data_IF_277575736251
#
_entry.id   IF_277575736251
#
_cell.length_a   1.000
_cell.length_b   1.000
_cell.length_c   1.000
_cell.angle_alpha   90.00
_cell.angle_beta   90.00
_cell.angle_gamma   90.00
#
_symmetry.space_group_name_H-M   'P 1'
#
loop_
_entity.id
_entity.type
_entity.pdbx_description
1 polymer ?
#
# COMPACT_ATOMS: atom_id res chain seq x y z
N UNK A 1 41.49 -25.43 45.97
CA UNK A 1 41.31 -24.15 44.78
C UNK A 1 41.47 -24.94 43.57
N UNK A 2 41.49 -26.06 43.12
CA UNK A 2 41.70 -26.43 41.78
C UNK A 2 40.03 -27.62 41.43
N UNK A 3 39.41 -27.26 42.60
CA UNK A 3 37.49 -28.27 42.02
C UNK A 3 36.59 -26.82 42.00
N UNK A 4 36.97 -25.64 42.13
CA UNK A 4 36.65 -24.53 41.87
C UNK A 4 36.49 -24.07 40.46
N UNK A 5 38.09 -24.24 39.91
CA UNK A 5 37.76 -23.59 38.56
C UNK A 5 37.52 -24.46 37.52
N UNK A 6 37.42 -25.87 38.02
CA UNK A 6 36.73 -26.86 36.89
C UNK A 6 35.30 -26.81 36.85
N UNK A 7 34.54 -25.85 37.72
CA UNK A 7 33.10 -25.95 38.17
C UNK A 7 33.29 -24.36 37.31
N UNK A 8 33.83 -23.64 37.24
CA UNK A 8 33.55 -22.45 36.87
C UNK A 8 33.77 -22.71 35.29
N UNK A 9 34.98 -23.24 34.73
CA UNK A 9 35.13 -23.80 33.27
C UNK A 9 34.53 -24.59 32.59
N UNK A 10 33.34 -25.39 33.16
CA UNK A 10 32.53 -26.28 32.86
C UNK A 10 31.03 -25.23 33.00
N UNK A 11 31.18 -24.32 33.54
CA UNK A 11 29.68 -23.39 33.32
C UNK A 11 29.65 -22.72 32.30
N UNK A 12 31.09 -22.25 32.52
CA UNK A 12 31.23 -20.97 30.93
C UNK A 12 31.02 -21.76 29.82
N UNK A 13 31.74 -23.29 29.59
CA UNK A 13 31.66 -24.01 28.61
C UNK A 13 29.93 -24.55 28.34
N UNK A 14 29.36 -24.71 29.35
CA UNK A 14 27.88 -25.25 29.08
C UNK A 14 27.33 -23.57 28.78
N UNK A 15 27.41 -22.64 29.18
CA UNK A 15 26.53 -21.29 29.06
C UNK A 15 26.96 -21.27 27.33
N UNK A 16 28.40 -20.87 27.20
CA UNK A 16 29.24 -21.14 25.70
C UNK A 16 28.01 -21.67 24.81
N UNK A 17 28.13 -23.20 25.07
CA UNK A 17 27.47 -24.31 24.65
C UNK A 17 25.78 -23.94 24.50
N UNK A 18 25.12 -23.46 25.09
CA UNK A 18 23.87 -23.25 24.76
C UNK A 18 23.52 -22.06 23.87
N UNK A 19 24.84 -20.95 24.38
CA UNK A 19 24.26 -19.71 23.46
C UNK A 19 24.33 -20.27 22.05
N UNK A 20 25.84 -20.98 21.97
CA UNK A 20 26.20 -21.23 20.22
C UNK A 20 24.79 -22.37 19.43
N UNK A 21 23.82 -23.23 20.37
CA UNK A 21 22.92 -23.66 20.27
C UNK A 21 21.63 -22.86 19.72
N UNK A 22 21.65 -21.95 20.70
CA UNK A 22 20.53 -20.99 20.87
C UNK A 22 20.95 -20.27 19.61
N UNK A 23 21.66 -19.78 19.31
CA UNK A 23 22.35 -18.93 18.10
C UNK A 23 21.99 -19.45 16.72
N UNK A 24 22.36 -20.64 16.84
CA UNK A 24 22.09 -22.07 15.61
C UNK A 24 20.97 -22.01 14.78
N UNK A 25 19.98 -22.19 16.24
CA UNK A 25 18.67 -22.30 15.93
C UNK A 25 17.91 -20.92 15.42
N UNK A 26 18.73 -19.92 16.32
CA UNK A 26 18.10 -18.71 15.38
C UNK A 26 18.75 -18.62 13.50
N UNK A 27 19.71 -18.54 13.71
CA UNK A 27 20.32 -18.88 12.10
C UNK A 27 19.54 -19.95 11.46
N UNK A 28 19.29 -20.90 12.24
CA UNK A 28 18.09 -22.28 11.28
C UNK A 28 17.16 -21.56 10.80
N UNK A 29 16.23 -21.17 11.97
CA UNK A 29 14.92 -20.36 11.65
C UNK A 29 15.13 -19.45 10.59
N UNK A 30 16.28 -18.20 10.72
CA UNK A 30 16.31 -17.19 9.69
C UNK A 30 16.25 -17.73 8.16
N UNK A 31 17.16 -19.36 8.39
CA UNK A 31 17.44 -19.46 7.28
C UNK A 31 15.93 -20.05 6.03
N UNK A 32 15.08 -20.98 7.09
CA UNK A 32 14.17 -21.65 6.44
C UNK A 32 13.32 -20.70 6.42
N UNK A 33 13.02 -19.55 7.24
CA UNK A 33 11.89 -18.37 6.58
C UNK A 33 12.37 -17.39 5.69
N UNK A 34 13.64 -17.63 5.35
CA UNK A 34 14.15 -16.82 4.14
C UNK A 34 13.90 -17.97 2.87
N UNK A 35 13.87 -19.10 3.32
CA UNK A 35 13.73 -20.21 2.13
C UNK A 35 11.98 -19.90 1.60
N UNK A 36 11.17 -19.83 2.86
CA UNK A 36 9.77 -19.84 2.68
C UNK A 36 9.42 -18.17 2.14
N UNK A 37 9.83 -17.57 1.78
CA UNK A 37 9.89 -16.02 1.18
C UNK A 37 10.14 -16.55 -0.45
N UNK A 38 10.90 -17.44 -0.78
CA UNK A 38 11.68 -17.69 -1.75
C UNK A 38 10.82 -18.26 -2.71
N UNK A 39 10.10 -19.43 -2.10
CA UNK A 39 8.94 -20.28 -2.13
C UNK A 39 7.89 -19.41 -2.70
N UNK A 40 7.21 -18.46 -1.84
CA UNK A 40 6.35 -17.60 -2.36
C UNK A 40 6.41 -16.80 -3.38
N UNK A 41 7.36 -16.64 -3.63
CA UNK A 41 7.95 -15.83 -4.58
C UNK A 41 8.19 -16.81 -6.66
N UNK A 42 8.49 -17.84 -5.96
CA UNK A 42 8.38 -19.06 -7.02
C UNK A 42 7.29 -19.31 -7.28
N UNK A 43 6.63 -19.45 -5.94
CA UNK A 43 5.13 -20.44 -6.48
C UNK A 43 4.54 -18.78 -7.30
N UNK A 44 4.15 -17.71 -6.91
CA UNK A 44 3.80 -16.98 -8.01
C UNK A 44 4.25 -16.31 -9.06
N UNK A 45 5.54 -16.97 -9.54
CA UNK A 45 6.20 -16.99 -10.98
C UNK A 45 5.77 -17.51 -11.42
N UNK A 46 5.81 -19.19 -11.03
CA UNK A 46 4.69 -20.19 -11.77
C UNK A 46 3.42 -19.66 -12.04
N UNK A 47 2.52 -19.43 -11.43
CA UNK A 47 1.36 -18.96 -10.95
C UNK A 47 1.00 -17.70 -12.66
N UNK A 48 1.96 -16.90 -12.49
CA UNK A 48 1.77 -15.82 -13.44
C UNK A 48 2.33 -16.52 -15.11
N UNK A 49 3.32 -17.09 -15.25
CA UNK A 49 4.01 -17.99 -16.42
C UNK A 49 2.65 -18.71 -16.46
N UNK A 50 2.40 -19.80 -16.28
CA UNK A 50 1.15 -21.00 -16.35
C UNK A 50 -0.02 -19.93 -16.80
N UNK A 51 -0.98 -18.57 -16.16
CA UNK A 51 -1.87 -18.05 -16.56
C UNK A 51 -1.36 -16.94 -17.86
N UNK A 52 -0.10 -16.49 -17.77
CA UNK A 52 -0.03 -16.13 -19.02
C UNK A 52 0.01 -17.13 -20.38
N UNK A 53 0.69 -18.04 -20.28
CA UNK A 53 0.61 -19.42 -20.97
C UNK A 53 -0.88 -19.76 -21.66
N UNK A 54 -1.71 -19.91 -20.92
CA UNK A 54 -3.60 -20.03 -21.09
C UNK A 54 -3.80 -19.40 -21.91
N UNK A 55 -3.52 -18.14 -21.88
CA UNK A 55 -4.20 -16.82 -22.47
C UNK A 55 -3.52 -16.64 -23.82
N UNK A 56 -2.51 -17.24 -24.22
CA UNK A 56 -1.72 -16.84 -25.16
C UNK A 56 -1.97 -18.06 -25.98
N UNK A 57 -2.28 -19.36 -25.58
CA UNK A 57 -2.71 -20.68 -26.15
C UNK A 57 -4.02 -20.44 -26.71
N UNK A 58 -4.96 -19.98 -26.50
CA UNK A 58 -6.35 -19.95 -26.48
C UNK A 58 -6.53 -18.57 -27.09
N UNK A 59 -6.18 -17.43 -27.16
CA UNK A 59 -5.82 -16.04 -28.09
C UNK A 59 -5.14 -16.25 -28.91
N UNK A 60 -4.00 -17.33 -29.35
CA UNK A 60 -3.14 -17.44 -30.34
C UNK A 60 -2.23 -15.64 -30.31
N UNK A 61 -2.66 -14.58 -29.64
CA UNK A 61 -2.47 -12.84 -29.58
C UNK A 61 -0.96 -13.07 -29.32
N UNK A 62 -0.31 -12.33 -30.36
CA UNK A 62 1.15 -12.32 -30.34
C UNK A 62 1.60 -11.35 -29.49
N UNK A 63 0.93 -10.11 -29.48
CA UNK A 63 1.67 -9.34 -27.81
C UNK A 63 1.77 -9.72 -26.56
N UNK A 64 0.88 -11.05 -26.21
CA UNK A 64 1.60 -11.74 -25.02
C UNK A 64 2.51 -12.58 -25.53
N UNK A 65 2.95 -12.92 -25.69
CA UNK A 65 4.37 -14.34 -26.48
C UNK A 65 5.29 -13.08 -26.93
N UNK A 66 4.79 -11.31 -26.89
CA UNK A 66 6.40 -10.53 -27.18
C UNK A 66 6.35 -10.21 -25.79
N UNK A 67 5.32 -9.93 -24.67
CA UNK A 67 5.41 -9.69 -23.75
C UNK A 67 6.30 -10.74 -22.76
N UNK A 68 5.55 -11.76 -22.86
CA UNK A 68 6.06 -13.01 -22.48
C UNK A 68 7.92 -13.29 -22.63
N UNK A 69 8.22 -13.49 -23.85
CA UNK A 69 9.78 -12.96 -23.92
C UNK A 69 10.61 -11.76 -23.60
N UNK A 70 10.01 -10.77 -23.60
CA UNK A 70 10.26 -9.01 -22.68
C UNK A 70 10.89 -9.71 -21.05
N UNK A 71 9.70 -10.47 -20.74
CA UNK A 71 9.87 -10.58 -19.27
C UNK A 71 10.92 -11.72 -18.62
N UNK A 72 11.32 -12.69 -20.15
CA UNK A 72 12.40 -13.51 -19.99
C UNK A 72 13.76 -12.73 -19.72
N UNK A 73 13.43 -11.56 -21.18
CA UNK A 73 14.49 -11.17 -21.34
C UNK A 73 14.99 -10.04 -19.97
N UNK A 74 13.81 -9.43 -19.54
CA UNK A 74 13.97 -8.44 -17.67
C UNK A 74 14.08 -8.94 -16.98
N UNK A 75 13.89 -10.20 -16.67
CA UNK A 75 14.41 -11.70 -15.85
C UNK A 75 15.80 -11.51 -15.44
N UNK A 76 16.50 -12.03 -17.44
CA UNK A 76 17.96 -12.22 -17.21
C UNK A 76 18.80 -11.00 -17.08
N UNK A 77 18.19 -9.72 -17.95
CA UNK A 77 18.93 -8.92 -17.23
C UNK A 77 19.06 -8.49 -15.84
N UNK A 78 18.51 -8.93 -15.24
CA UNK A 78 18.01 -8.24 -13.65
C UNK A 78 18.94 -9.38 -12.86
N UNK A 79 19.61 -10.59 -13.48
CA UNK A 79 19.67 -11.75 -12.67
C UNK A 79 21.43 -11.39 -13.54
N UNK A 80 21.58 -11.10 -14.53
CA UNK A 80 23.15 -10.53 -14.86
C UNK A 80 23.81 -9.27 -13.85
N UNK A 81 22.57 -8.42 -13.66
CA UNK A 81 22.76 -6.91 -12.32
C UNK A 81 22.98 -7.60 -11.22
N UNK A 82 22.16 -8.65 -10.99
CA UNK A 82 22.83 -9.06 -9.52
C UNK A 82 23.95 -9.89 -9.22
N UNK A 83 23.81 -10.68 -10.25
CA UNK A 83 24.87 -11.73 -9.59
C UNK A 83 26.59 -11.37 -10.39
N UNK A 84 26.52 -10.54 -11.82
CA UNK A 84 28.14 -10.30 -12.33
C UNK A 84 28.17 -8.86 -11.56
N UNK A 85 27.13 -7.47 -11.66
CA UNK A 85 27.29 -6.52 -11.58
C UNK A 85 27.53 -5.99 -10.16
N UNK A 86 26.79 -6.90 -9.00
CA UNK A 86 26.69 -7.13 -7.66
C UNK A 86 25.68 -5.44 -7.08
N UNK A 87 24.88 -5.38 -8.29
CA UNK A 87 23.69 -4.46 -8.32
C UNK A 87 22.60 -4.87 -7.84
N UNK A 88 22.47 -5.34 -6.49
CA UNK A 88 21.14 -6.05 -5.69
C UNK A 88 20.32 -5.43 -5.95
N UNK A 89 19.92 -4.02 -5.48
CA UNK A 89 18.85 -3.05 -5.71
C UNK A 89 18.41 -2.75 -6.82
N UNK A 90 19.30 -2.61 -7.86
CA UNK A 90 18.49 -2.46 -9.30
C UNK A 90 17.40 -3.91 -9.58
N UNK A 91 18.31 -4.90 -9.47
CA UNK A 91 18.22 -6.21 -9.71
C UNK A 91 16.57 -6.39 -9.03
N UNK A 92 16.68 -6.20 -7.63
CA UNK A 92 15.36 -6.31 -6.97
C UNK A 92 14.05 -5.25 -7.86
N UNK A 93 14.64 -4.20 -7.67
CA UNK A 93 14.07 -2.96 -8.37
C UNK A 93 13.39 -3.36 -9.76
N UNK A 94 13.95 -3.79 -10.91
CA UNK A 94 13.20 -4.36 -12.05
C UNK A 94 12.67 -5.65 -11.71
N UNK A 95 13.00 -6.68 -11.27
CA UNK A 95 12.11 -7.51 -10.48
C UNK A 95 10.67 -7.25 -9.85
N UNK A 96 10.66 -6.73 -9.07
CA UNK A 96 9.56 -6.06 -8.84
C UNK A 96 8.61 -5.27 -9.81
N UNK A 97 9.57 -4.63 -9.92
CA UNK A 97 8.38 -3.59 -11.39
C UNK A 97 7.40 -4.63 -12.13
N UNK A 98 8.63 -5.46 -12.50
CA UNK A 98 7.93 -6.82 -13.72
C UNK A 98 6.95 -7.69 -12.98
N UNK A 99 6.76 -7.88 -12.14
CA UNK A 99 6.05 -8.85 -10.93
C UNK A 99 4.48 -8.00 -11.19
N UNK A 100 4.41 -6.81 -10.24
CA UNK A 100 3.53 -5.94 -10.62
C UNK A 100 3.12 -5.89 -11.81
N UNK A 101 3.90 -5.61 -12.96
CA UNK A 101 3.15 -5.28 -14.44
C UNK A 101 2.74 -7.06 -14.99
N UNK A 102 3.26 -7.59 -14.92
CA UNK A 102 2.36 -9.39 -15.03
C UNK A 102 1.45 -9.49 -14.49
N UNK A 103 1.37 -9.46 -13.28
CA UNK A 103 0.04 -9.77 -12.32
C UNK A 103 -1.06 -8.69 -12.79
N UNK A 104 -1.03 -7.71 -12.83
CA UNK A 104 -1.90 -6.80 -13.60
C UNK A 104 -2.37 -7.38 -14.99
N UNK A 105 -1.24 -7.48 -16.05
CA UNK A 105 -1.55 -7.92 -17.55
C UNK A 105 -3.04 -8.92 -17.04
N UNK A 106 -2.70 -10.34 -15.93
CA UNK A 106 -3.21 -11.34 -15.64
C UNK A 106 -4.53 -10.98 -15.42
N UNK A 107 -4.57 -9.86 -14.73
CA UNK A 107 -5.91 -9.39 -13.98
C UNK A 107 -6.80 -8.68 -15.27
N UNK A 108 -6.30 -8.15 -16.09
CA UNK A 108 -7.14 -7.57 -17.32
C UNK A 108 -7.15 -8.35 -18.59
N UNK A 109 -6.59 -9.54 -19.03
CA UNK A 109 -6.56 -10.11 -19.81
C UNK A 109 -7.75 -11.47 -19.25
N UNK A 110 -8.61 -11.24 -18.68
CA UNK A 110 -9.71 -12.38 -18.37
C UNK A 110 -10.81 -12.47 -19.76
N UNK A 111 -10.71 -14.00 -19.94
CA UNK A 111 -12.35 -13.72 -20.62
C UNK A 111 -12.96 -15.05 -20.43
N UNK A 112 -13.83 -15.00 -20.90
CA UNK A 112 -15.31 -16.36 -20.25
C UNK A 112 -14.64 -17.74 -21.02
N UNK A 113 -14.00 -17.38 -21.89
CA UNK A 113 -13.37 -18.77 -22.64
C UNK A 113 -12.57 -19.73 -21.85
N UNK A 114 -12.02 -19.17 -21.03
CA UNK A 114 -11.08 -19.56 -20.22
C UNK A 114 -11.50 -20.42 -18.91
N UNK A 115 -12.47 -20.31 -18.61
CA UNK A 115 -13.70 -20.68 -17.36
C UNK A 115 -13.40 -22.55 -17.03
N UNK A 116 -13.25 -23.08 -18.28
CA UNK A 116 -13.41 -24.83 -18.29
C UNK A 116 -11.69 -25.09 -18.24
N UNK A 117 -11.13 -24.93 -18.94
CA UNK A 117 -9.16 -25.36 -18.53
C UNK A 117 -9.11 -25.30 -17.54
N UNK A 118 -8.29 -26.53 -17.14
CA UNK A 118 -7.35 -27.37 -16.11
C UNK A 118 -6.60 -26.57 -16.03
N UNK A 119 -5.83 -25.99 -16.80
CA UNK A 119 -4.37 -25.08 -16.79
C UNK A 119 -4.76 -23.60 -16.15
N UNK A 120 -5.78 -23.36 -16.28
CA UNK A 120 -6.73 -21.40 -15.77
C UNK A 120 -6.98 -22.09 -14.29
N UNK A 121 -7.47 -23.04 -14.29
CA UNK A 121 -7.81 -23.84 -12.55
C UNK A 121 -6.50 -24.07 -11.49
N UNK A 122 -5.77 -24.47 -12.53
CA UNK A 122 -4.55 -24.75 -11.45
C UNK A 122 -3.25 -23.16 -11.43
N UNK A 123 -3.85 -22.63 -12.27
CA UNK A 123 -3.41 -21.20 -11.90
C UNK A 123 -4.34 -20.43 -10.58
N UNK A 124 -5.44 -20.60 -11.08
CA UNK A 124 -5.63 -19.96 -9.68
C UNK A 124 -5.85 -20.27 -8.01
N UNK A 125 -5.63 -22.18 -8.27
CA UNK A 125 -4.53 -22.40 -7.03
C UNK A 125 -3.59 -21.98 -6.52
N UNK A 126 -2.78 -21.73 -7.80
CA UNK A 126 -1.52 -21.55 -7.56
C UNK A 126 -1.25 -19.86 -7.09
N UNK A 127 -2.56 -19.08 -7.71
CA UNK A 127 -2.38 -17.69 -6.97
C UNK A 127 -2.81 -17.74 -5.81
N UNK A 128 -3.79 -18.66 -5.18
CA UNK A 128 -4.45 -18.67 -3.72
C UNK A 128 -3.25 -18.95 -2.34
N UNK A 129 -2.75 -20.10 -3.40
CA UNK A 129 -1.12 -20.34 -2.62
C UNK A 129 -0.50 -19.62 -2.37
N UNK A 130 0.02 -18.63 -3.39
CA UNK A 130 0.82 -17.60 -2.91
C UNK A 130 0.25 -16.73 -2.01
N UNK A 131 -0.87 -15.95 -2.09
CA UNK A 131 -1.23 -15.44 -0.95
C UNK A 131 -1.12 -16.17 0.47
N UNK A 132 -1.51 -17.60 0.71
CA UNK A 132 -1.28 -18.04 1.71
C UNK A 132 -0.02 -18.20 1.84
N UNK A 133 1.24 -18.38 1.59
CA UNK A 133 2.44 -18.50 1.76
C UNK A 133 2.96 -17.65 1.79
N UNK A 134 2.54 -16.34 1.39
CA UNK A 134 3.20 -14.69 1.75
C UNK A 134 2.51 -14.65 2.97
N UNK A 135 1.16 -14.57 3.43
CA UNK A 135 0.51 -14.44 5.11
C UNK A 135 1.25 -15.33 5.59
N UNK A 136 1.38 -16.73 5.50
CA UNK A 136 2.51 -17.47 6.10
C UNK A 136 3.99 -16.66 6.80
N UNK A 137 4.13 -16.66 5.55
CA UNK A 137 5.89 -15.82 5.63
C UNK A 137 5.96 -15.22 6.33
N UNK A 138 5.04 -13.47 6.10
CA UNK A 138 5.43 -12.43 7.03
C UNK A 138 4.52 -12.70 8.44
N UNK A 139 4.09 -13.50 8.65
CA UNK A 139 3.43 -13.81 9.82
C UNK A 139 4.66 -14.34 10.82
N UNK A 140 5.52 -15.62 10.09
CA UNK A 140 6.57 -16.62 10.71
C UNK A 140 7.43 -15.38 11.37
N UNK A 141 8.32 -14.67 9.94
CA UNK A 141 9.10 -13.36 10.15
C UNK A 141 8.89 -12.59 11.42
N UNK A 142 7.59 -12.08 11.67
CA UNK A 142 7.11 -11.54 12.80
C UNK A 142 6.94 -12.30 14.74
N UNK A 143 6.55 -13.13 14.24
CA UNK A 143 6.90 -14.04 15.54
C UNK A 143 7.88 -14.64 15.94
N UNK A 144 8.86 -14.95 14.71
CA UNK A 144 10.55 -15.20 15.13
C UNK A 144 11.32 -14.55 15.51
N UNK A 145 10.61 -12.61 15.24
CA UNK A 145 11.30 -11.43 15.42
C UNK A 145 12.28 -10.95 14.40
N UNK A 146 12.27 -12.00 13.29
CA UNK A 146 13.41 -11.81 11.87
C UNK A 146 13.21 -10.29 11.60
N UNK A 147 12.53 -9.69 11.41
CA UNK A 147 12.02 -8.17 11.03
C UNK A 147 12.59 -6.93 12.08
N UNK A 148 13.57 -5.86 11.56
CA UNK A 148 13.60 -5.07 11.54
C UNK A 148 12.77 -4.15 11.19
N UNK A 149 11.81 -3.52 12.19
CA UNK A 149 10.56 -2.58 11.99
C UNK A 149 11.86 -1.06 11.26
N UNK A 150 11.78 -0.87 10.31
CA UNK A 150 12.00 0.37 9.73
C UNK A 150 11.23 1.37 9.07
N UNK A 151 11.24 3.08 9.65
CA UNK A 151 10.12 3.69 9.40
C UNK A 151 10.42 3.86 7.96
N UNK A 152 9.46 3.70 7.26
CA UNK A 152 8.63 4.02 5.63
C UNK A 152 7.53 4.24 5.34
N UNK A 153 7.13 5.34 4.33
CA UNK A 153 5.81 5.33 3.83
C UNK A 153 5.38 4.52 3.40
N UNK A 154 5.89 4.25 1.95
CA UNK A 154 5.85 3.26 0.83
C UNK A 154 7.29 2.49 1.10
N UNK A 155 7.53 1.05 1.12
CA UNK A 155 8.55 0.22 0.78
C UNK A 155 9.03 0.81 -0.79
N UNK A 156 10.13 0.31 -1.22
CA UNK A 156 10.83 0.26 -2.46
C UNK A 156 9.89 -0.60 -3.37
N UNK A 157 9.76 -1.94 -2.72
CA UNK A 157 9.11 -3.23 -3.61
C UNK A 157 7.84 -2.87 -3.70
N UNK A 158 6.77 -2.50 -2.67
CA UNK A 158 5.37 -1.78 -2.58
C UNK A 158 4.85 -0.99 -3.94
N UNK A 159 5.81 0.43 -4.18
CA UNK A 159 6.21 1.25 -4.92
C UNK A 159 6.11 0.61 -6.20
N UNK A 160 7.03 -0.27 -6.64
CA UNK A 160 7.36 -0.72 -7.65
C UNK A 160 6.78 -1.63 -8.34
N UNK A 161 6.13 -2.43 -7.80
CA UNK A 161 4.59 -3.09 -7.62
C UNK A 161 3.68 -2.21 -7.88
N UNK A 162 3.20 -1.19 -7.22
CA UNK A 162 2.27 -0.70 -7.98
C UNK A 162 2.24 0.21 -9.22
N UNK A 163 3.33 0.99 -9.44
CA UNK A 163 4.14 0.79 -10.69
C UNK A 163 3.80 0.42 -11.79
N UNK A 164 4.02 -1.25 -11.89
CA UNK A 164 4.18 -1.96 -12.45
C UNK A 164 2.41 -2.54 -12.68
N UNK A 165 1.59 -2.10 -12.30
CA UNK A 165 0.19 -2.72 -11.89
C UNK A 165 -0.50 -1.39 -12.86
N UNK A 166 -0.11 -0.29 -12.39
CA UNK A 166 -0.30 0.73 -13.32
C UNK A 166 -0.35 0.90 -14.61
N UNK A 167 1.08 0.28 -14.92
CA UNK A 167 1.60 -0.21 -16.66
C UNK A 167 0.75 -0.62 -16.82
N UNK A 168 0.51 -1.69 -16.39
CA UNK A 168 -0.40 -2.92 -17.30
C UNK A 168 -1.88 -2.45 -17.12
N UNK A 169 -2.22 -1.66 -16.84
CA UNK A 169 -3.69 -0.79 -17.32
C UNK A 169 -3.43 -0.02 -18.31
N UNK A 170 -2.13 0.33 -18.68
CA UNK A 170 -2.22 1.10 -20.51
C UNK A 170 -2.91 0.41 -21.55
N UNK A 171 -2.80 -1.30 -21.24
CA UNK A 171 -3.09 -1.99 -22.19
C UNK A 171 -4.42 -1.78 -22.29
N UNK A 172 -5.41 -1.27 -21.47
CA UNK A 172 -6.87 -1.03 -21.62
C UNK A 172 -7.68 0.61 -22.60
N UNK A 173 -8.69 0.78 -22.61
CA UNK A 173 -8.91 2.53 -23.16
C UNK A 173 -8.51 2.48 -22.29
N UNK A 174 -7.89 4.57 -22.46
CA UNK A 174 -7.24 5.44 -21.72
C UNK A 174 -8.73 5.64 -20.73
N UNK A 175 -9.68 5.69 -20.82
CA UNK A 175 -10.61 5.81 -19.38
C UNK A 175 -10.91 5.08 -18.28
N UNK A 176 -10.60 4.00 -18.37
CA UNK A 176 -10.58 2.58 -17.94
C UNK A 176 -8.97 2.38 -17.16
N UNK A 177 -8.07 2.92 -18.05
CA UNK A 177 -6.80 2.86 -17.39
C UNK A 177 -6.52 4.07 -16.42
N UNK A 178 -7.16 5.27 -16.44
CA UNK A 178 -7.01 6.15 -15.54
C UNK A 178 -8.26 5.99 -14.21
N UNK A 179 -9.02 5.06 -14.19
CA UNK A 179 -9.37 4.47 -13.41
C UNK A 179 -8.92 3.26 -12.16
N UNK A 180 -8.26 2.65 -13.16
CA UNK A 180 -7.29 1.57 -12.66
C UNK A 180 -6.23 2.73 -11.72
N UNK A 181 -5.54 3.75 -12.66
CA UNK A 181 -4.02 4.29 -11.81
C UNK A 181 -4.53 4.79 -10.97
N UNK A 182 -6.12 5.91 -10.73
CA UNK A 182 -6.77 6.11 -9.06
C UNK A 182 -6.91 5.14 -8.08
N UNK A 183 -7.39 3.91 -8.52
CA UNK A 183 -7.14 2.87 -7.85
C UNK A 183 -6.24 2.33 -7.32
N UNK A 184 -5.18 2.45 -7.73
CA UNK A 184 -3.47 2.04 -7.58
C UNK A 184 -2.89 3.03 -6.88
N UNK A 185 -3.27 4.35 -6.82
CA UNK A 185 -3.17 5.68 -5.64
C UNK A 185 -3.90 5.24 -4.38
N UNK A 186 -5.12 5.20 -4.79
CA UNK A 186 -5.98 5.02 -3.66
C UNK A 186 -5.18 3.78 -3.03
N UNK A 187 -5.05 2.83 -3.07
CA UNK A 187 -4.07 1.70 -2.52
C UNK A 187 -2.91 1.91 -2.28
N UNK A 188 -2.10 2.76 -2.38
CA UNK A 188 -1.12 3.11 -1.92
C UNK A 188 -1.25 4.24 -0.79
N UNK A 189 -2.07 4.94 -0.83
CA UNK A 189 -2.62 5.77 0.62
C UNK A 189 -2.99 4.83 1.43
N UNK A 190 -3.81 3.81 1.25
CA UNK A 190 -4.39 2.81 2.39
C UNK A 190 -3.14 2.02 2.27
N UNK A 191 -2.41 1.83 2.45
CA UNK A 191 -1.13 1.18 2.94
C UNK A 191 -0.32 2.13 3.46
N UNK A 192 0.08 3.53 3.03
CA UNK A 192 0.74 4.38 4.00
C UNK A 192 -0.16 4.28 5.19
N UNK A 193 -1.30 4.62 5.39
CA UNK A 193 -2.54 4.90 6.21
C UNK A 193 -2.34 3.58 7.30
N UNK A 194 -2.11 2.56 6.84
CA UNK A 194 -1.57 0.98 7.84
C UNK A 194 -0.41 0.90 8.10
N UNK A 195 0.39 1.50 7.94
CA UNK A 195 1.74 1.81 8.20
C UNK A 195 1.85 2.63 9.47
N UNK A 196 0.85 3.95 9.07
CA UNK A 196 0.99 5.11 9.88
C UNK A 196 0.48 4.38 11.41
N UNK A 197 -0.62 3.42 11.14
CA UNK A 197 -1.43 3.16 12.39
C UNK A 197 -2.07 4.40 12.55
N UNK A 198 -3.06 4.65 11.54
CA UNK A 198 -3.60 5.64 11.84
C UNK A 198 -4.91 5.43 12.21
N UNK A 199 -6.15 6.09 13.55
CA UNK A 199 -6.85 5.17 13.98
C UNK A 199 -8.56 5.20 13.29
N UNK A 200 -8.21 5.73 11.73
CA UNK A 200 -9.28 4.62 10.96
C UNK A 200 -8.65 3.83 9.85
N UNK A 201 -7.17 3.32 10.24
CA UNK A 201 -6.64 2.31 9.18
C UNK A 201 -7.43 1.33 8.78
N UNK A 202 -7.76 0.48 9.71
CA UNK A 202 -8.51 -0.85 9.58
C UNK A 202 -10.38 -0.44 9.53
N UNK A 203 -10.50 0.23 9.53
CA UNK A 203 -12.38 0.89 8.86
C UNK A 203 -12.23 1.19 7.65
N UNK A 204 -11.05 1.98 7.63
CA UNK A 204 -10.61 2.54 5.64
C UNK A 204 -10.16 1.27 4.88
N UNK A 205 -9.68 -0.02 5.49
CA UNK A 205 -9.50 -0.95 4.89
C UNK A 205 -10.53 -1.52 4.56
N UNK A 206 -11.42 -1.91 5.32
CA UNK A 206 -12.95 -2.42 4.92
C UNK A 206 -13.61 -1.85 4.07
N UNK A 207 -13.67 -0.78 3.81
CA UNK A 207 -14.36 0.54 3.16
C UNK A 207 -14.00 0.38 1.56
N UNK A 208 -12.66 0.33 1.83
CA UNK A 208 -11.71 0.33 0.32
C UNK A 208 -12.02 -0.85 -0.05
N UNK A 209 -12.20 -1.99 0.74
CA UNK A 209 -12.21 -3.33 -0.33
C UNK A 209 -13.88 -3.53 -0.31
N UNK A 210 -14.98 -3.01 0.12
CA UNK A 210 -16.02 -2.93 -0.02
C UNK A 210 -16.26 -2.03 -1.15
N UNK A 211 -16.41 -1.00 -0.84
CA UNK A 211 -16.28 -0.34 -2.31
C UNK A 211 -15.51 -0.66 -3.81
N UNK A 212 -14.19 -1.00 -3.43
CA UNK A 212 -13.85 -1.67 -4.72
C UNK A 212 -14.28 -2.66 -5.06
N UNK A 213 -14.63 -3.78 -4.55
CA UNK A 213 -15.32 -5.05 -4.80
C UNK A 213 -16.83 -4.76 -4.99
N UNK A 214 -17.76 -3.85 -4.38
CA UNK A 214 -19.10 -4.46 -5.05
C UNK A 214 -19.28 -3.48 -5.72
N UNK A 215 -18.33 -2.01 -6.15
CA UNK A 215 -19.13 -1.15 -7.02
C UNK A 215 -18.41 -0.70 -7.88
N UNK A 216 -16.64 -0.76 -7.76
CA UNK A 216 -15.84 -0.12 -8.58
C UNK A 216 -15.84 -1.30 -9.40
N UNK A 217 -15.13 -2.33 -9.50
CA UNK A 217 -15.50 -3.60 -10.66
C UNK A 217 -16.21 -3.32 -11.18
N UNK A 218 -17.55 -3.83 -10.76
CA UNK A 218 -18.74 -3.75 -11.73
C UNK A 218 -19.37 -2.82 -12.20
N UNK A 219 -18.53 -1.65 -11.63
CA UNK A 219 -19.21 -0.71 -12.57
C UNK A 219 -18.56 0.04 -13.97
N UNK A 220 -17.21 -0.93 -13.50
CA UNK A 220 -15.79 -0.75 -14.98
C UNK A 220 -16.07 -1.36 -16.24
N UNK A 221 -17.05 -2.67 -15.73
CA UNK A 221 -17.55 -3.58 -16.86
C UNK A 221 -16.67 -3.88 -17.36
N UNK A 222 -15.21 -4.08 -17.11
CA UNK A 222 -13.84 -5.05 -17.64
C UNK A 222 -13.92 -6.54 -16.99
N UNK A 223 -14.14 -7.48 -18.09
CA UNK A 223 -13.59 -9.04 -16.88
C UNK A 223 -12.41 -8.96 -16.46
N UNK A 224 -12.23 -8.88 -15.28
CA UNK A 224 -11.10 -8.58 -14.54
C UNK A 224 -11.03 -10.43 -13.60
N UNK A 225 -9.93 -10.76 -13.81
CA UNK A 225 -9.73 -12.14 -12.91
C UNK A 225 -9.88 -11.91 -11.35
N UNK A 226 -10.32 -12.49 -10.51
CA UNK A 226 -10.80 -11.55 -9.34
C UNK A 226 -9.82 -12.65 -8.21
N UNK A 227 -9.05 -13.68 -9.06
CA UNK A 227 -7.93 -14.29 -8.22
C UNK A 227 -6.56 -13.59 -8.18
N UNK A 228 -6.37 -13.20 -9.86
CA UNK A 228 -5.00 -12.01 -10.04
C UNK A 228 -4.89 -10.89 -9.17
N UNK A 229 -6.40 -10.30 -8.73
CA UNK A 229 -6.99 -9.18 -7.92
C UNK A 229 -6.36 -9.16 -6.99
N UNK A 230 -7.31 -10.40 -6.11
CA UNK A 230 -6.72 -11.06 -4.75
C UNK A 230 -5.51 -11.14 -4.09
N UNK A 231 -4.52 -11.86 -5.13
CA UNK A 231 -3.76 -12.27 -4.87
C UNK A 231 -2.84 -10.74 -5.03
N UNK A 232 -2.76 -9.84 -5.84
CA UNK A 232 -2.36 -8.42 -6.08
C UNK A 232 -2.19 -7.68 -4.50
N UNK A 233 -3.60 -7.35 -4.24
CA UNK A 233 -3.94 -7.03 -3.37
C UNK A 233 -3.45 -7.20 -1.73
N UNK A 234 -3.51 -9.14 -1.88
CA UNK A 234 -3.47 -9.17 -0.12
C UNK A 234 -2.07 -9.09 -0.66
N UNK A 235 -1.36 -9.69 -1.12
CA UNK A 235 0.39 -9.83 -1.42
C UNK A 235 0.87 -8.01 -0.55
N UNK A 236 0.20 -6.99 -1.09
CA UNK A 236 0.82 -5.73 -0.73
C UNK A 236 0.65 -5.21 0.82
N UNK A 237 -0.60 -5.66 0.99
CA UNK A 237 -1.67 -5.74 2.17
C UNK A 237 -1.41 -6.45 3.50
N UNK A 238 -0.38 -7.45 2.98
CA UNK A 238 -0.13 -8.46 4.01
C UNK A 238 0.32 -7.76 5.11
N UNK A 239 1.77 -7.05 4.71
CA UNK A 239 2.37 -6.56 5.63
C UNK A 239 2.44 -5.75 6.58
N UNK A 240 1.81 -4.49 6.14
CA UNK A 240 1.47 -3.18 6.84
C UNK A 240 0.15 -3.22 7.38
N UNK A 241 -0.58 -4.68 6.73
CA UNK A 241 -2.06 -4.79 8.33
C UNK A 241 -1.43 -5.21 9.27
N UNK A 242 -0.10 -6.62 9.06
CA UNK A 242 0.16 -7.28 10.34
C UNK A 242 1.03 -6.21 11.20
N UNK A 243 2.03 -5.64 10.54
CA UNK A 243 2.16 -4.38 11.48
C UNK A 243 1.93 -3.42 12.44
N UNK A 244 0.35 -3.18 12.02
CA UNK A 244 -0.39 -2.55 12.79
C UNK A 244 -0.66 -3.33 14.19
N UNK A 245 -0.62 -4.22 14.36
CA UNK A 245 -0.14 -5.40 15.41
C UNK A 245 0.83 -5.46 15.86
N UNK A 246 1.71 -6.04 15.37
CA UNK A 246 3.64 -6.33 15.65
C UNK A 246 4.36 -5.15 15.88
N UNK A 247 4.30 -3.69 15.29
CA UNK A 247 5.08 -3.37 15.10
C UNK A 247 5.12 -2.28 16.75
N UNK A 248 6.19 -2.29 17.55
CA UNK A 248 6.25 -1.58 18.25
C UNK A 248 6.89 0.04 17.93
N UNK A 249 6.99 0.52 17.27
CA UNK A 249 6.98 1.99 16.57
C UNK A 249 6.70 3.46 17.41
N UNK A 250 6.87 4.28 18.06
CA UNK A 250 6.21 5.09 18.35
C UNK A 250 5.39 6.03 16.83
N UNK A 251 4.47 6.53 17.54
CA UNK A 251 3.61 7.43 16.36
C UNK A 251 4.70 8.42 15.60
N UNK A 252 5.61 9.22 16.47
CA UNK A 252 6.73 10.14 15.77
C UNK A 252 7.33 9.46 15.34
N UNK A 253 7.91 8.02 15.11
CA UNK A 253 9.00 7.39 14.27
C UNK A 253 8.27 6.89 13.30
N UNK A 254 6.87 6.53 13.45
CA UNK A 254 6.82 6.46 11.71
C UNK A 254 6.36 7.17 11.22
N UNK A 255 6.11 8.46 11.48
CA UNK A 255 5.78 9.97 10.64
C UNK A 255 7.62 10.41 10.69
N UNK A 256 8.11 9.90 10.35
CA UNK A 256 9.93 10.06 10.52
C UNK A 256 10.00 10.37 9.46
N UNK A 257 9.79 9.72 8.19
CA UNK A 257 10.00 9.96 6.69
C UNK A 257 8.78 11.38 6.15
N UNK A 258 8.13 11.22 6.76
CA UNK A 258 7.50 12.28 6.08
C UNK A 258 7.81 13.53 7.03
N UNK A 259 7.99 13.74 7.95
CA UNK A 259 8.53 14.49 8.91
C UNK A 259 9.64 15.40 8.74
N UNK A 260 10.45 14.72 8.23
CA UNK A 260 11.89 14.82 7.52
C UNK A 260 11.64 15.58 5.94
N UNK A 261 10.72 14.99 5.23
CA UNK A 261 10.82 15.96 4.63
C UNK A 261 10.73 17.22 3.90
N UNK A 262 11.36 17.63 2.31
CA UNK A 262 11.37 19.04 2.96
C UNK A 262 10.10 19.94 2.65
N UNK A 263 10.43 21.12 2.88
CA UNK A 263 9.26 22.05 3.22
C UNK A 263 8.18 22.09 2.07
N UNK A 264 8.61 22.39 0.94
CA UNK A 264 8.11 22.14 -0.63
C UNK A 264 7.63 21.12 -0.60
N UNK A 265 8.06 19.71 -0.31
CA UNK A 265 7.37 18.35 -0.59
C UNK A 265 5.95 18.71 0.45
N UNK A 266 5.84 18.85 1.91
CA UNK A 266 5.06 18.99 2.63
C UNK A 266 3.97 19.76 2.11
N UNK A 267 4.29 20.84 1.78
CA UNK A 267 3.43 22.01 1.20
C UNK A 267 2.75 21.46 0.02
N UNK A 268 3.02 20.65 -1.26
CA UNK A 268 2.83 20.14 -2.42
C UNK A 268 1.59 19.12 -1.63
N UNK A 269 2.00 18.16 -0.42
CA UNK A 269 0.90 17.42 0.08
C UNK A 269 0.05 17.86 0.44
N UNK A 270 0.02 19.16 0.88
CA UNK A 270 -1.88 19.96 1.89
C UNK A 270 -2.64 20.12 0.17
N UNK A 271 -1.50 20.51 -0.96
CA UNK A 271 -1.97 20.97 -2.25
C UNK A 271 -2.93 19.76 -2.82
N UNK A 272 -1.90 19.14 -2.90
CA UNK A 272 -2.42 17.62 -3.52
C UNK A 272 -3.43 17.38 -2.94
N UNK A 273 -4.43 17.63 -1.34
CA UNK A 273 -5.07 17.00 -0.73
C UNK A 273 -6.72 17.42 -1.26
N UNK A 274 -6.45 19.33 -1.46
CA UNK A 274 -7.60 20.40 -1.77
C UNK A 274 -7.34 20.11 -3.09
N UNK A 275 -6.64 19.44 -4.09
CA UNK A 275 -7.31 19.15 -5.44
C UNK A 275 -8.01 18.40 -5.69
N UNK A 276 -7.72 16.98 -4.52
CA UNK A 276 -8.74 15.94 -4.49
C UNK A 276 -10.19 15.87 -4.18
N UNK A 277 -10.14 17.28 -2.84
CA UNK A 277 -11.07 17.50 -2.39
C UNK A 277 -12.23 18.17 -3.17
N UNK A 278 -11.34 19.36 -4.02
CA UNK A 278 -12.05 20.18 -5.33
C UNK A 278 -12.54 19.44 -5.90
N UNK A 279 -11.40 18.16 -6.91
CA UNK A 279 -12.22 17.35 -7.67
C UNK A 279 -13.81 17.00 -7.10
N UNK A 280 -13.82 16.05 -6.04
CA UNK A 280 -14.53 15.44 -5.35
C UNK A 280 -15.80 16.54 -5.61
N UNK A 281 -15.67 17.74 -5.56
CA UNK A 281 -17.17 18.59 -4.83
C UNK A 281 -17.84 18.77 -6.98
N UNK A 282 -16.58 18.98 -6.99
CA UNK A 282 -16.95 19.06 -8.95
C UNK A 282 -17.61 18.24 -9.69
N UNK A 283 -16.75 16.90 -9.50
CA UNK A 283 -17.86 15.28 -9.68
C UNK A 283 -19.27 15.39 -8.85
N UNK A 284 -19.55 15.90 -8.00
CA UNK A 284 -20.13 15.46 -6.92
C UNK A 284 -21.44 16.33 -7.82
N UNK A 285 -21.30 17.97 -8.24
CA UNK A 285 -21.65 19.02 -8.68
C UNK A 285 -22.27 18.27 -10.24
N UNK A 286 -21.93 17.72 -10.69
CA UNK A 286 -21.91 17.09 -11.86
C UNK A 286 -23.55 16.28 -11.63
N UNK A 287 -23.68 15.66 -10.54
CA UNK A 287 -24.48 14.50 -10.08
C UNK A 287 -26.26 15.91 -10.12
N UNK A 288 -26.54 17.30 -10.34
CA UNK A 288 -27.03 17.80 -10.88
C UNK A 288 -27.59 18.07 -11.95
N UNK A 289 -26.96 17.87 -12.80
CA UNK A 289 -27.28 17.67 -14.63
C UNK A 289 -28.46 16.38 -14.23
N UNK A 290 -28.40 15.64 -13.61
CA UNK A 290 -29.49 14.35 -13.68
C UNK A 290 -30.76 14.76 -12.89
N UNK A 291 -32.06 14.85 -13.90
CA UNK A 291 -33.43 14.97 -13.46
C UNK A 291 -34.32 14.72 -12.89
N UNK A 292 -33.76 12.91 -13.32
CA UNK A 292 -34.89 12.03 -12.33
C UNK A 292 -34.89 12.24 -10.81
N UNK A 293 -34.17 12.78 -9.83
CA UNK A 293 -34.31 12.95 -8.58
C UNK A 293 -34.05 14.44 -8.56
N UNK A 294 -34.85 15.25 -9.09
CA UNK A 294 -34.15 16.95 -8.64
C UNK A 294 -34.41 17.35 -7.55
N UNK A 295 -36.13 17.43 -7.40
CA UNK A 295 -36.14 18.00 -6.43
C UNK A 295 -35.85 17.54 -4.61
N UNK A 296 -34.90 16.11 -4.41
CA UNK A 296 -34.22 15.80 -3.77
C UNK A 296 -32.17 16.40 -3.46
N UNK A 297 -32.13 15.80 -4.63
CA UNK A 297 -30.75 16.32 -5.03
C UNK A 297 -30.00 17.94 -5.02
N UNK A 298 -30.91 18.66 -5.17
CA UNK A 298 -30.46 20.18 -5.76
C UNK A 298 -30.36 20.74 -3.83
N UNK A 299 -31.86 20.65 -3.39
CA UNK A 299 -31.89 21.24 -1.68
C UNK A 299 -30.76 20.46 -1.25
N UNK A 300 -30.59 19.17 -0.98
CA UNK A 300 -29.54 18.41 -0.53
C UNK A 300 -28.08 18.37 -0.86
N UNK A 301 -27.55 18.81 -2.14
CA UNK A 301 -26.86 19.45 -2.41
C UNK A 301 -26.10 20.69 -2.28
N UNK A 302 -26.85 21.55 -2.04
CA UNK A 302 -26.58 22.92 -1.55
C UNK A 302 -26.62 23.18 -0.31
N UNK A 303 -27.51 22.58 0.78
CA UNK A 303 -27.65 22.39 2.25
C UNK A 303 -25.84 21.57 2.49
N UNK A 304 -25.69 20.23 1.79
CA UNK A 304 -24.70 19.56 2.24
C UNK A 304 -23.09 19.92 1.63
N UNK A 305 -23.80 21.07 0.13
CA UNK A 305 -22.02 21.24 -0.27
C UNK A 305 -21.81 22.49 0.18
N UNK A 306 -22.52 23.82 0.89
CA UNK A 306 -22.10 24.68 1.28
C UNK A 306 -21.60 24.63 2.97
N UNK A 307 -22.12 23.40 3.37
CA UNK A 307 -21.83 22.91 5.06
C UNK A 307 -20.50 22.13 4.79
N UNK A 308 -19.78 21.37 3.49
CA UNK A 308 -18.88 20.65 3.31
C UNK A 308 -18.05 22.06 2.54
N UNK A 309 -18.06 22.65 2.31
CA UNK A 309 -17.32 23.82 1.84
C UNK A 309 -16.74 24.23 3.02
N UNK A 310 -17.41 25.01 4.22
CA UNK A 310 -17.11 25.82 5.05
C UNK A 310 -15.97 24.90 5.85
N UNK A 311 -16.38 23.20 6.16
CA UNK A 311 -15.81 22.13 6.90
C UNK A 311 -14.42 22.36 6.07
N UNK A 312 -14.18 21.64 5.02
CA UNK A 312 -13.13 21.61 4.07
C UNK A 312 -12.08 22.81 4.19
N UNK A 313 -12.66 24.10 3.64
CA UNK A 313 -11.77 25.15 4.06
C UNK A 313 -11.38 25.43 5.59
N UNK A 314 -12.15 24.99 6.20
CA UNK A 314 -11.19 25.17 7.35
C UNK A 314 -10.09 24.57 8.03
N UNK A 315 -10.79 22.98 7.64
CA UNK A 315 -9.84 21.88 7.67
C UNK A 315 -8.30 22.10 6.68
N UNK A 316 -8.73 22.90 5.71
CA UNK A 316 -7.34 22.93 4.69
C UNK A 316 -6.26 24.97 5.65
N UNK A 317 -7.04 25.02 5.72
CA UNK A 317 -6.37 26.59 6.93
C UNK A 317 -6.20 25.84 7.83
N UNK A 318 -6.33 24.73 8.89
CA UNK A 318 -5.71 24.72 10.13
C UNK A 318 -4.50 23.44 9.88
N UNK A 319 -4.50 22.56 8.76
CA UNK A 319 -4.04 21.76 8.00
C UNK A 319 -2.27 22.56 7.95
N UNK A 320 -2.75 23.46 6.96
CA UNK A 320 -1.36 24.49 6.33
C UNK A 320 -1.07 25.07 7.37
N UNK A 321 -1.82 25.52 8.17
CA UNK A 321 -1.26 26.38 9.90
C UNK A 321 -0.22 25.20 10.71
N UNK A 322 -0.97 23.81 10.77
CA UNK A 322 -0.16 22.93 11.52
C UNK A 322 1.53 22.48 11.00
N UNK A 323 1.35 22.43 9.45
CA UNK A 323 2.39 22.42 8.58
C UNK A 323 3.23 23.68 9.12
N UNK A 324 2.84 25.22 9.22
CA UNK A 324 4.03 26.15 9.11
C UNK A 324 4.60 26.00 10.66
N UNK A 325 3.80 25.67 11.70
CA UNK A 325 3.77 25.34 12.86
C UNK A 325 4.87 23.89 12.86
N UNK A 326 4.91 23.22 12.42
CA UNK A 326 5.54 22.01 12.53
C UNK A 326 7.19 22.42 11.59
N UNK A 327 6.80 23.07 10.84
CA UNK A 327 8.23 23.93 10.16
C UNK A 327 9.11 24.39 11.19
N UNK A 328 8.38 25.17 12.00
CA UNK A 328 8.91 26.02 12.90
C UNK A 328 9.54 25.65 13.77
N UNK A 329 8.96 24.10 14.81
CA UNK A 329 9.68 23.28 15.40
C UNK A 329 10.80 22.47 14.57
N UNK A 330 10.71 22.34 13.29
CA UNK A 330 11.92 21.68 12.42
C UNK A 330 13.02 22.38 12.43
N UNK A 331 13.18 23.89 12.35
CA UNK A 331 13.97 25.37 11.86
C UNK A 331 14.76 25.00 13.95
N UNK A 332 14.08 24.81 14.81
CA UNK A 332 14.25 24.79 15.87
C UNK A 332 14.98 23.53 16.47
N UNK A 333 14.58 22.69 15.93
CA UNK A 333 15.70 21.27 16.22
C UNK A 333 16.77 21.24 15.46
N UNK A 334 16.65 22.00 14.49
CA UNK A 334 18.27 22.26 13.82
C UNK A 334 19.17 22.70 13.97
N UNK A 335 18.49 24.24 14.84
CA UNK A 335 19.47 24.69 15.21
C UNK A 335 20.04 24.53 16.46
N UNK A 336 19.43 23.74 16.78
CA UNK A 336 19.73 23.23 18.77
C UNK A 336 19.90 21.56 18.52
N UNK A 337 20.29 21.17 17.52
CA UNK A 337 20.85 19.85 17.22
C UNK A 337 21.68 19.11 17.94
N UNK A 338 22.93 20.46 18.85
CA UNK A 338 23.78 20.08 19.70
C UNK A 338 23.87 19.37 21.08
N UNK A 339 22.17 19.85 21.46
CA UNK A 339 21.55 19.81 23.07
C UNK A 339 21.09 18.75 23.18
N UNK A 340 21.19 17.43 22.05
CA UNK A 340 20.41 16.16 22.16
C UNK A 340 19.08 15.80 22.76
N UNK A 341 18.54 17.35 22.15
CA UNK A 341 16.99 17.71 22.14
C UNK A 341 16.07 16.79 21.19
N UNK A 342 14.85 16.01 21.58
CA UNK A 342 14.35 15.00 20.82
C UNK A 342 13.40 15.89 20.17
N UNK A 343 12.94 15.85 19.20
CA UNK A 343 11.81 16.58 18.29
C UNK A 343 10.52 16.46 18.81
N UNK A 344 10.35 15.52 20.06
CA UNK A 344 9.05 15.14 20.68
C UNK A 344 9.28 16.40 21.41
N UNK A 345 9.74 16.69 22.15
CA UNK A 345 9.93 18.05 22.99
C UNK A 345 10.19 19.14 22.98
N UNK A 346 10.63 19.46 21.26
CA UNK A 346 10.47 20.56 21.22
C UNK A 346 8.69 21.05 20.50
N UNK A 347 8.16 19.63 20.19
CA UNK A 347 6.85 19.59 19.34
C UNK A 347 5.89 19.83 20.71
N UNK A 348 6.01 18.93 22.12
CA UNK A 348 5.60 19.52 22.93
C UNK A 348 5.99 20.89 23.89
N UNK A 349 6.62 21.74 23.89
CA UNK A 349 7.06 23.18 24.48
C UNK A 349 6.25 23.91 23.03
N UNK A 350 6.25 23.82 21.98
CA UNK A 350 5.48 24.24 20.83
C UNK A 350 3.73 24.32 20.83
N UNK A 351 3.00 23.58 22.02
CA UNK A 351 2.02 22.89 22.29
C UNK A 351 1.34 22.25 21.20
N UNK A 352 2.15 21.92 20.13
CA UNK A 352 1.38 20.94 19.03
C UNK A 352 0.09 19.54 19.55
N UNK A 353 0.65 19.38 20.63
CA UNK A 353 -0.53 18.38 21.00
C UNK A 353 -1.90 19.30 21.09
N UNK A 354 -2.19 20.59 21.61
CA UNK A 354 -3.62 21.24 21.47
C UNK A 354 -3.94 21.29 19.89
N UNK A 355 -2.75 22.02 19.00
CA UNK A 355 -2.74 21.57 17.52
C UNK A 355 -3.88 20.20 17.01
N UNK A 356 -3.60 19.43 17.10
CA UNK A 356 -3.37 17.92 17.25
C UNK A 356 -4.88 17.45 17.80
N UNK A 357 -5.13 18.01 18.78
CA UNK A 357 -6.65 17.47 19.17
C UNK A 357 -7.93 18.36 18.70
N UNK A 358 -7.38 19.50 18.20
CA UNK A 358 -8.37 20.00 17.55
C UNK A 358 -8.82 19.62 15.90
N UNK A 359 -7.50 19.57 15.40
CA UNK A 359 -7.20 18.99 14.11
C UNK A 359 -8.14 17.36 13.88
N UNK A 360 -7.79 16.42 15.61
CA UNK A 360 -8.49 15.40 15.06
C UNK A 360 -9.98 15.47 15.39
N UNK A 361 -10.68 16.58 15.79
CA UNK A 361 -12.15 16.76 15.71
C UNK A 361 -12.90 17.34 14.09
N UNK A 362 -11.52 18.41 13.68
CA UNK A 362 -12.24 18.56 12.52
C UNK A 362 -11.78 17.54 11.36
N UNK A 363 -10.84 17.10 11.40
CA UNK A 363 -10.86 15.78 10.37
C UNK A 363 -12.12 14.45 10.83
N UNK A 364 -12.77 14.79 11.88
CA UNK A 364 -13.75 13.56 12.22
C UNK A 364 -15.09 14.39 11.46
N UNK A 365 -15.13 16.01 11.47
CA UNK A 365 -16.61 16.71 10.67
C UNK A 365 -16.22 16.36 9.11
N UNK A 366 -15.00 16.59 9.11
CA UNK A 366 -15.00 17.01 7.37
C UNK A 366 -15.08 15.75 6.48
N UNK A 367 -14.47 14.47 7.72
CA UNK A 367 -14.99 13.00 6.94
C UNK A 367 -16.73 12.66 7.23
N UNK A 368 -17.13 13.04 8.01
CA UNK A 368 -18.42 13.14 7.87
C UNK A 368 -19.53 14.29 7.07
N UNK A 369 -18.92 15.17 6.95
CA UNK A 369 -19.50 15.73 5.65
C UNK A 369 -19.76 14.87 4.39
N UNK A 370 -18.24 14.88 3.98
CA UNK A 370 -17.74 13.95 2.58
C UNK A 370 -18.24 12.85 2.42
N UNK A 371 -18.69 12.02 3.64
CA UNK A 371 -19.84 10.87 3.35
C UNK A 371 -21.04 11.42 3.16
N UNK A 372 -21.74 12.34 4.09
CA UNK A 372 -22.96 12.77 3.79
C UNK A 372 -22.95 13.41 2.15
N UNK A 373 -22.29 13.97 1.90
CA UNK A 373 -22.16 15.15 0.48
C UNK A 373 -22.00 13.39 -0.78
N UNK A 374 -21.38 12.68 -0.16
CA UNK A 374 -21.42 12.01 -1.22
C UNK A 374 -22.53 10.87 -1.21
N UNK A 375 -22.90 10.52 -0.30
CA UNK A 375 -24.17 9.71 0.10
C UNK A 375 -25.31 10.37 -1.04
N UNK A 376 -25.51 11.60 -0.76
CA UNK A 376 -26.60 12.90 -1.13
C UNK A 376 -26.01 12.14 -2.54
N UNK A 377 -25.03 12.65 -3.44
CA UNK A 377 -24.69 12.67 -4.54
C UNK A 377 -23.85 11.40 -5.39
N UNK A 378 -24.24 10.23 -4.54
CA UNK A 378 -24.15 9.04 -5.17
C UNK A 378 -24.20 8.88 -6.17
N UNK A 379 -23.09 8.43 -7.28
CA UNK A 379 -23.21 8.32 -8.92
C UNK A 379 -22.66 6.84 -9.10
N UNK A 380 -23.43 5.83 -9.36
CA UNK A 380 -22.84 3.80 -9.13
C UNK A 380 -22.30 3.93 -10.38
N UNK A 381 -21.87 4.54 -11.52
CA UNK A 381 -22.29 4.69 -13.13
C UNK A 381 -20.67 5.22 -13.46
N UNK A 382 -20.47 6.14 -12.41
CA UNK A 382 -18.96 7.04 -12.59
C UNK A 382 -17.88 6.82 -11.57
N UNK A 383 -16.94 5.95 -12.70
CA UNK A 383 -15.82 5.67 -11.66
C UNK A 383 -15.03 6.17 -11.37
N UNK A 384 -15.15 7.47 -12.10
CA UNK A 384 -13.76 8.70 -11.39
C UNK A 384 -14.68 9.08 -9.83
N UNK A 385 -15.83 9.17 -9.89
CA UNK A 385 -16.33 9.56 -8.17
C UNK A 385 -16.20 8.63 -7.74
N UNK A 386 -16.12 7.12 -7.51
CA UNK A 386 -16.17 6.13 -6.46
C UNK A 386 -14.98 6.21 -6.34
N UNK A 387 -13.87 6.15 -7.45
CA UNK A 387 -12.18 6.27 -6.91
C UNK A 387 -11.73 7.63 -6.11
N UNK A 388 -11.99 8.77 -6.41
CA UNK A 388 -11.80 9.94 -5.77
C UNK A 388 -12.72 10.15 -4.35
N UNK A 389 -13.61 9.39 -4.27
CA UNK A 389 -13.99 9.15 -2.78
C UNK A 389 -13.32 8.14 -2.12
N UNK A 390 -12.41 7.34 -2.85
CA UNK A 390 -11.83 6.36 -2.30
C UNK A 390 -10.08 6.73 -1.75
N UNK A 391 -9.78 7.86 -2.34
CA UNK A 391 -8.33 8.40 -2.14
C UNK A 391 -8.85 9.90 -1.54
#
# INVERSE_FOLDING_TARGET
MCRSLRYCVSHCLYAAMTRLEEANREVNMHSSVRYLGYLARINLLVAICMGLYVRWEKTADALILVIFILGLFVLGIASILYYYFSMEAASLSLSNLWFGFLLGLLCFLNNSTFKNDVKEEATKYLLLSAIVLRILCALVERICGCIHHRPTLLTTVEFLELVGFAIASTTMLVEKSMSIILLVMALAMLIIDLRMKSFLAIPNLAIFGALASLLFFPSLKIPTNPFALACFFSCLISDPLLDVYFSGLSVTERWKPYLYRGRICRRLSVISVGVVELIFFVLAAFKLGDLDLWYFVIPGFSIFGIFWIICHVIFLITLWGFHTKLNDCHKVYYTHRAENNSLDRVMASKGMRHFCLISEQLVFFSLVATAVLGAVCWQVNNNLFILISLL
#
